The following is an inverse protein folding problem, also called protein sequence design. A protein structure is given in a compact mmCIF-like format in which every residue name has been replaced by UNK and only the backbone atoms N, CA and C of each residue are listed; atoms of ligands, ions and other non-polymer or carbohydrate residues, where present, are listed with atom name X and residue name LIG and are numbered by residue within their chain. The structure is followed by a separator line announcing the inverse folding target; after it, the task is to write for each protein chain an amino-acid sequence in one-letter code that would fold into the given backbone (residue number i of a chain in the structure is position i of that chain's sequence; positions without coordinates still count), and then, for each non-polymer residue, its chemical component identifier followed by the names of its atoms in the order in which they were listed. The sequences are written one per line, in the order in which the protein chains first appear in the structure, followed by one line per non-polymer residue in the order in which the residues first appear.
data_IF_663806920232
#
_entry.id   IF_663806920232
#
_cell.length_a   1.000
_cell.length_b   1.000
_cell.length_c   1.000
_cell.angle_alpha   90.00
_cell.angle_beta   90.00
_cell.angle_gamma   90.00
#
_symmetry.space_group_name_H-M   'P 1'
#
loop_
_entity.id
_entity.type
_entity.pdbx_description
1 polymer ?
#
# COMPACT_ATOMS: atom_id res chain seq x y z
N UNK A 1 30.46 3.55 10.77
CA UNK A 1 30.00 3.44 11.95
C UNK A 1 29.17 2.38 11.81
N UNK A 2 29.23 1.49 12.54
CA UNK A 2 28.55 0.18 12.47
C UNK A 2 26.82 1.01 13.58
N UNK A 3 25.82 0.65 13.09
CA UNK A 3 24.79 1.06 13.53
C UNK A 3 24.26 0.17 15.01
N UNK A 4 24.47 0.41 15.97
CA UNK A 4 23.68 -0.37 17.18
C UNK A 4 22.19 -1.19 16.46
N UNK A 5 22.28 -2.24 16.35
CA UNK A 5 21.34 -2.72 15.75
C UNK A 5 20.82 -4.04 17.13
N UNK A 6 20.99 -3.44 18.48
CA UNK A 6 20.47 -4.33 19.37
C UNK A 6 18.88 -3.99 19.58
N UNK A 7 18.17 -2.96 19.15
CA UNK A 7 16.85 -2.61 19.35
C UNK A 7 16.48 -3.74 18.53
N UNK A 8 15.22 -5.05 18.79
CA UNK A 8 14.63 -5.49 18.18
C UNK A 8 13.44 -4.93 17.69
N UNK A 9 12.96 -5.17 16.02
CA UNK A 9 11.60 -4.80 15.67
C UNK A 9 10.39 -5.76 14.96
N UNK A 10 9.11 -5.45 15.91
CA UNK A 10 8.37 -6.26 15.42
C UNK A 10 7.77 -5.71 14.53
N UNK A 11 7.47 -6.65 13.69
CA UNK A 11 6.65 -5.74 12.38
C UNK A 11 5.20 -6.83 12.18
N UNK A 12 4.39 -5.92 12.36
CA UNK A 12 2.55 -6.06 12.03
C UNK A 12 2.58 -6.42 10.58
N UNK A 13 2.15 -6.95 10.49
CA UNK A 13 1.03 -7.78 9.04
C UNK A 13 2.84 -8.10 7.98
N UNK A 14 3.51 -9.33 7.31
CA UNK A 14 4.45 -9.75 6.49
C UNK A 14 3.95 -8.96 5.36
N UNK A 15 3.39 -8.70 4.73
CA UNK A 15 2.21 -8.36 3.67
C UNK A 15 2.52 -8.51 2.18
N UNK A 16 3.02 -9.34 1.39
CA UNK A 16 3.50 -9.45 0.01
C UNK A 16 4.96 -9.21 0.14
N UNK A 17 5.60 -8.39 -0.64
CA UNK A 17 7.07 -7.91 -0.87
C UNK A 17 7.44 -6.95 0.37
N UNK A 18 6.57 -5.79 0.46
CA UNK A 18 6.81 -5.00 1.45
C UNK A 18 7.30 -5.43 2.85
N UNK A 19 6.66 -6.13 3.38
CA UNK A 19 6.98 -6.76 4.83
C UNK A 19 8.60 -7.60 5.19
N UNK A 20 8.73 -8.40 3.87
CA UNK A 20 9.80 -9.51 3.11
C UNK A 20 10.90 -7.87 3.15
N UNK A 21 10.87 -7.13 2.75
CA UNK A 21 11.41 -5.69 2.26
C UNK A 21 12.09 -4.99 3.31
N UNK A 22 11.63 -4.85 4.71
CA UNK A 22 11.62 -4.39 5.47
C UNK A 22 12.15 -5.51 6.58
N UNK A 23 12.17 -6.49 6.58
CA UNK A 23 12.78 -7.97 7.20
C UNK A 23 14.53 -7.86 6.36
N UNK A 24 14.50 -7.63 5.25
CA UNK A 24 15.71 -7.55 4.82
C UNK A 24 16.95 -6.59 5.42
N UNK A 25 15.87 -5.36 4.96
CA UNK A 25 16.77 -3.61 5.14
C UNK A 25 17.22 -3.78 5.98
N UNK A 26 16.64 -4.11 7.74
CA UNK A 26 17.07 -3.89 9.14
C UNK A 26 17.54 -5.07 9.56
N UNK A 27 17.68 -6.51 8.94
CA UNK A 27 18.08 -7.44 9.33
C UNK A 27 19.54 -8.04 8.86
N UNK A 28 19.50 -7.05 6.86
CA UNK A 28 21.13 -6.83 6.40
C UNK A 28 22.12 -5.94 7.83
N UNK A 29 21.41 -5.13 8.23
CA UNK A 29 22.44 -4.60 9.35
C UNK A 29 22.49 -5.31 10.93
N UNK A 30 21.93 -6.29 10.78
CA UNK A 30 22.17 -7.02 12.31
C UNK A 30 20.46 -6.88 13.27
N UNK A 31 19.99 -6.23 12.57
CA UNK A 31 18.60 -5.68 13.84
C UNK A 31 17.68 -7.28 13.76
N UNK A 32 17.36 -7.70 15.25
CA UNK A 32 16.75 -8.73 15.23
C UNK A 32 15.22 -8.31 14.75
N UNK A 33 14.22 -8.90 13.69
CA UNK A 33 13.12 -8.90 13.16
C UNK A 33 12.35 -9.94 13.44
N UNK A 34 11.32 -9.43 14.65
CA UNK A 34 10.45 -10.24 14.98
C UNK A 34 8.94 -10.36 13.64
N UNK A 35 9.11 -10.95 12.78
CA UNK A 35 7.63 -11.21 11.90
C UNK A 35 6.37 -11.53 12.15
N UNK A 36 5.06 -10.90 12.32
CA UNK A 36 3.88 -11.53 12.68
C UNK A 36 3.01 -11.01 11.61
N UNK A 37 3.12 -12.41 11.68
CA UNK A 37 1.63 -12.68 10.06
C UNK A 37 0.52 -13.65 10.00
N UNK A 38 -0.72 -13.32 9.89
CA UNK A 38 -1.62 -14.49 9.79
C UNK A 38 -1.44 -15.94 9.21
N UNK A 39 -0.62 -15.75 7.64
CA UNK A 39 -0.07 -16.57 6.84
C UNK A 39 1.53 -17.19 6.98
N UNK A 40 1.29 -18.29 7.38
CA UNK A 40 2.93 -19.23 7.74
C UNK A 40 3.51 -18.98 6.45
N UNK A 41 2.66 -19.43 5.26
CA UNK A 41 3.66 -19.11 3.39
C UNK A 41 3.70 -17.99 3.59
N UNK A 42 4.19 -16.87 4.37
CA UNK A 42 4.26 -15.47 3.84
C UNK A 42 5.55 -15.69 3.27
N UNK A 43 6.25 -14.94 2.33
CA UNK A 43 8.07 -14.91 1.93
C UNK A 43 8.91 -14.43 3.46
N UNK A 44 8.25 -13.30 4.20
CA UNK A 44 9.25 -12.64 5.20
C UNK A 44 9.54 -14.23 6.25
N UNK A 45 8.34 -15.59 6.52
CA UNK A 45 8.73 -16.43 7.58
C UNK A 45 10.14 -17.18 6.86
N UNK A 46 10.09 -17.13 5.26
CA UNK A 46 11.30 -18.20 4.59
C UNK A 46 12.49 -16.87 4.77
N UNK A 47 12.83 -15.81 4.87
CA UNK A 47 13.76 -14.87 5.08
C UNK A 47 15.10 -15.22 6.06
N UNK A 48 16.37 -15.40 5.83
CA UNK A 48 16.40 -15.84 6.79
C UNK A 48 16.94 -14.75 7.84
N UNK A 49 16.63 -13.69 7.34
CA UNK A 49 17.04 -12.45 8.25
C UNK A 49 15.29 -11.85 9.36
N UNK A 50 14.82 -13.14 9.03
CA UNK A 50 13.89 -12.94 9.98
C UNK A 50 14.10 -13.76 11.94
N UNK A 51 13.95 -12.86 12.65
CA UNK A 51 14.86 -13.77 13.84
C UNK A 51 13.71 -14.97 14.33
N UNK A 52 12.12 -14.69 14.55
CA UNK A 52 11.41 -15.07 15.15
C UNK A 52 9.98 -14.83 13.96
N UNK A 53 9.35 -15.57 13.62
CA UNK A 53 8.07 -16.26 12.92
C UNK A 53 6.90 -16.36 13.68
N UNK A 54 6.19 -15.44 14.13
CA UNK A 54 4.77 -15.52 15.02
C UNK A 54 3.75 -15.36 13.99
N UNK A 55 2.29 -16.58 13.94
CA UNK A 55 1.39 -16.50 13.26
C UNK A 55 0.02 -15.84 14.24
N UNK A 56 -0.05 -14.61 14.03
CA UNK A 56 -1.10 -13.61 14.49
C UNK A 56 -1.71 -12.72 13.35
N UNK A 57 -3.02 -12.79 13.59
CA UNK A 57 -3.48 -11.55 12.67
C UNK A 57 -4.03 -10.73 13.23
N UNK A 58 -3.62 -9.47 13.23
CA UNK A 58 -3.86 -8.16 14.12
C UNK A 58 -4.94 -7.44 13.20
N UNK A 59 -5.38 -7.92 11.87
CA UNK A 59 -6.07 -7.18 10.95
C UNK A 59 -7.78 -7.91 11.07
N UNK A 60 -7.80 -8.97 12.13
CA UNK A 60 -8.80 -9.57 11.94
C UNK A 60 -9.13 -9.61 13.40
N UNK A 61 -8.81 -9.96 14.22
CA UNK A 61 -8.38 -10.24 15.89
C UNK A 61 -9.19 -9.26 16.65
N UNK A 62 -10.07 -9.79 18.03
CA UNK A 62 -10.51 -8.91 18.85
C UNK A 62 -9.26 -7.67 18.83
N UNK A 63 -9.20 -6.48 19.43
CA UNK A 63 -8.04 -5.39 20.03
C UNK A 63 -7.20 -5.89 20.91
N UNK A 64 -8.00 -6.49 22.20
CA UNK A 64 -8.30 -6.77 23.55
C UNK A 64 -7.24 -7.95 23.39
N UNK A 65 -7.68 -9.04 22.44
CA UNK A 65 -6.55 -10.32 22.31
C UNK A 65 -5.11 -9.78 22.12
N UNK A 66 -5.28 -8.83 20.55
CA UNK A 66 -4.10 -8.74 20.30
C UNK A 66 -3.10 -7.64 21.28
N UNK A 67 -3.42 -6.48 21.79
CA UNK A 67 -3.06 -6.18 23.18
C UNK A 67 -2.22 -7.18 24.16
N UNK A 68 -3.11 -8.31 24.14
CA UNK A 68 -1.98 -9.40 24.87
C UNK A 68 -1.33 -10.00 24.70
N UNK A 69 -1.38 -10.61 23.07
CA UNK A 69 -0.28 -11.30 22.09
C UNK A 69 0.52 -10.22 22.42
N UNK A 70 0.49 -8.82 21.81
CA UNK A 70 1.15 -8.16 21.67
C UNK A 70 2.62 -7.67 23.53
N UNK A 71 1.94 -7.70 24.45
CA UNK A 71 2.94 -7.71 26.28
C UNK A 71 3.16 -9.03 25.86
N UNK A 72 2.90 -10.28 25.77
CA UNK A 72 3.33 -11.54 25.67
C UNK A 72 4.85 -11.82 24.67
N UNK A 73 4.22 -11.43 23.83
CA UNK A 73 5.70 -10.91 22.97
C UNK A 73 6.86 -10.47 23.18
N UNK A 74 6.60 -9.12 23.79
CA UNK A 74 7.03 -7.98 24.45
C UNK A 74 8.09 -8.56 25.68
N UNK A 75 7.41 -9.69 26.31
CA UNK A 75 7.84 -10.37 27.47
C UNK A 75 8.57 -11.46 26.69
N UNK A 76 8.33 -12.43 25.71
CA UNK A 76 9.21 -12.77 25.18
C UNK A 76 10.16 -12.71 24.78
N UNK A 77 10.61 -11.60 24.01
CA UNK A 77 11.86 -10.58 24.08
C UNK A 77 12.71 -9.94 24.91
N UNK A 78 11.70 -10.04 25.92
CA UNK A 78 12.69 -9.48 27.26
C UNK A 78 13.23 -8.03 27.38
N UNK A 79 12.31 -7.35 26.31
CA UNK A 79 12.94 -5.79 25.99
C UNK A 79 11.99 -4.93 24.82
N UNK A 80 12.14 -3.58 25.00
CA UNK A 80 11.40 -2.39 24.39
C UNK A 80 11.55 -3.29 22.89
N UNK A 81 10.90 -2.80 22.26
CA UNK A 81 11.20 -2.80 20.83
C UNK A 81 10.42 -2.29 19.98
N UNK A 82 11.22 -2.00 18.56
CA UNK A 82 10.46 -1.20 17.69
C UNK A 82 8.88 -1.39 17.05
N UNK A 83 7.88 -1.14 17.07
CA UNK A 83 6.85 -1.64 16.41
C UNK A 83 6.43 -0.99 15.33
N UNK A 84 6.28 -1.63 13.63
CA UNK A 84 5.80 -1.13 13.13
C UNK A 84 5.34 -1.73 12.25
N UNK A 85 3.93 -1.51 11.17
CA UNK A 85 3.02 -1.88 10.03
C UNK A 85 3.43 -2.23 8.51
N UNK A 86 2.88 -2.91 8.08
CA UNK A 86 2.59 -2.88 6.38
C UNK A 86 1.41 -2.60 5.93
N UNK A 87 -0.21 -2.55 7.06
CA UNK A 87 -1.71 -2.52 6.62
C UNK A 87 -1.65 -1.26 7.12
N UNK A 88 -2.74 -0.77 6.46
CA UNK A 88 -3.39 0.45 7.21
C UNK A 88 -4.21 0.26 8.41
N UNK A 89 -4.76 -0.82 8.47
CA UNK A 89 -5.37 -1.36 9.38
C UNK A 89 -4.13 -1.97 10.49
N UNK A 90 -3.22 -2.50 10.61
CA UNK A 90 -2.12 -2.64 11.48
C UNK A 90 -1.49 -1.00 11.84
N UNK A 91 -1.38 0.23 11.46
CA UNK A 91 -1.33 1.17 11.28
C UNK A 91 -2.11 2.05 12.14
N UNK A 92 -3.63 1.81 12.03
CA UNK A 92 -4.78 2.60 12.93
C UNK A 92 -4.93 1.76 14.07
N UNK A 93 -4.94 0.36 14.34
CA UNK A 93 -4.39 -0.47 15.59
C UNK A 93 -3.19 0.26 16.72
N UNK A 94 -1.75 0.31 15.96
CA UNK A 94 -1.27 1.08 16.54
C UNK A 94 -1.46 2.29 17.30
N UNK A 95 -2.57 3.27 16.47
CA UNK A 95 -2.16 4.85 16.82
C UNK A 95 -3.65 4.38 18.18
N UNK A 96 -4.96 3.79 17.54
CA UNK A 96 -5.72 3.73 18.00
C UNK A 96 -5.56 2.84 20.00
N UNK A 97 -4.21 2.71 20.33
CA UNK A 97 -4.07 1.88 20.84
C UNK A 97 -2.55 2.17 21.55
N UNK A 98 -2.49 3.81 21.26
CA UNK A 98 -0.97 4.33 21.43
C UNK A 98 -0.56 4.15 23.19
N UNK A 99 -1.55 4.66 24.00
CA UNK A 99 -1.47 4.69 25.70
C UNK A 99 -0.64 3.36 26.05
N UNK A 100 -1.48 2.20 25.61
CA UNK A 100 -0.79 1.19 25.90
C UNK A 100 0.53 0.27 25.41
N UNK A 101 0.71 0.63 24.34
CA UNK A 101 1.46 -0.01 23.67
C UNK A 101 2.70 0.67 23.91
N UNK A 102 2.94 2.49 23.99
CA UNK A 102 4.13 2.52 23.96
C UNK A 102 4.65 2.12 25.76
N UNK A 103 4.54 1.66 26.90
CA UNK A 103 4.59 0.91 27.66
C UNK A 103 5.49 -0.31 26.99
N UNK A 104 5.54 -0.79 26.31
CA UNK A 104 5.96 -1.87 25.88
C UNK A 104 6.84 -1.83 24.18
N UNK A 105 6.95 -0.90 23.26
CA UNK A 105 7.06 -0.47 22.38
C UNK A 105 7.22 0.91 21.97
N UNK A 106 8.10 1.20 21.26
CA UNK A 106 8.96 2.03 20.46
C UNK A 106 8.38 2.43 19.53
N UNK A 107 7.58 3.85 18.63
CA UNK A 107 6.93 4.09 17.71
C UNK A 107 6.84 5.55 17.29
N UNK A 108 6.58 5.78 16.30
CA UNK A 108 6.27 7.47 15.79
C UNK A 108 4.79 8.13 16.48
N UNK A 109 4.58 8.56 17.38
CA UNK A 109 3.50 8.70 18.26
C UNK A 109 3.09 9.92 16.97
N UNK A 110 1.61 9.33 16.74
CA UNK A 110 0.70 9.86 15.56
C UNK A 110 -0.28 10.07 16.36
N UNK A 111 -1.43 11.13 15.97
CA UNK A 111 -2.30 11.60 16.51
C UNK A 111 -3.85 10.69 15.66
N UNK A 112 -3.84 9.91 16.46
CA UNK A 112 -5.25 9.04 16.24
C UNK A 112 -5.95 9.34 15.03
N UNK A 113 -6.72 10.89 15.23
CA UNK A 113 -7.20 11.11 14.34
C UNK A 113 -7.30 11.61 13.05
N UNK A 114 -5.79 11.93 13.04
CA UNK A 114 -4.60 12.57 11.77
C UNK A 114 -5.05 10.93 10.95
N UNK A 115 -4.22 9.82 11.84
CA UNK A 115 -3.99 8.52 10.61
C UNK A 115 -5.22 8.44 10.07
N UNK A 116 -6.80 8.48 10.91
CA UNK A 116 -7.92 8.05 10.59
C UNK A 116 -8.08 9.03 9.41
N UNK A 117 -7.96 10.39 9.12
CA UNK A 117 -8.39 10.97 8.19
C UNK A 117 -7.36 11.04 7.14
N UNK A 118 -5.69 10.35 7.37
CA UNK A 118 -5.14 10.22 6.33
C UNK A 118 -5.62 8.81 5.41
N UNK A 119 -5.85 7.66 6.05
CA UNK A 119 -6.75 6.46 5.12
C UNK A 119 -7.96 6.58 4.97
N UNK A 120 -8.61 7.52 5.43
CA UNK A 120 -10.05 7.70 4.84
C UNK A 120 -9.75 8.69 3.45
N UNK A 121 -10.46 8.06 2.31
CA UNK A 121 -10.77 8.66 0.59
C UNK A 121 -11.20 9.92 1.09
N UNK A 122 -12.46 10.06 1.90
CA UNK A 122 -13.35 10.87 2.07
C UNK A 122 -12.46 12.38 3.33
N UNK A 123 -11.97 11.75 3.94
CA UNK A 123 -11.37 13.00 4.93
C UNK A 123 -10.08 13.41 4.08
N UNK A 124 -9.39 12.47 3.58
CA UNK A 124 -7.81 12.97 3.08
C UNK A 124 -8.42 13.70 1.73
N UNK A 125 -9.44 13.76 1.33
CA UNK A 125 -9.74 14.50 0.20
C UNK A 125 -10.05 16.37 0.40
N UNK A 126 -10.67 16.32 1.45
CA UNK A 126 -11.38 17.37 3.12
C UNK A 126 -9.91 18.20 3.08
N UNK A 127 -8.88 17.43 3.88
CA UNK A 127 -7.65 17.66 4.51
C UNK A 127 -6.90 18.61 3.68
N UNK A 128 -6.61 17.58 2.60
CA UNK A 128 -5.99 17.90 0.92
C UNK A 128 -6.52 19.05 0.30
N UNK A 129 -7.90 19.63 0.54
CA UNK A 129 -8.68 20.67 -0.33
C UNK A 129 -8.30 22.10 1.10
N UNK A 130 -8.74 21.65 2.36
CA UNK A 130 -8.23 22.56 3.49
C UNK A 130 -6.70 23.12 3.30
N UNK A 131 -6.06 22.07 3.07
CA UNK A 131 -4.84 22.99 2.77
C UNK A 131 -3.66 23.64 1.75
N UNK A 132 -5.02 23.13 0.54
CA UNK A 132 -5.05 23.81 -0.75
C UNK A 132 -3.81 23.03 -1.20
N UNK A 133 -3.75 21.39 -1.18
CA UNK A 133 -3.12 20.49 -2.03
C UNK A 133 -4.11 19.83 -3.06
N UNK A 134 -3.33 20.39 -4.06
CA UNK A 134 -3.88 19.54 -5.61
C UNK A 134 -4.78 18.40 -4.87
N UNK A 135 -5.68 18.21 -5.64
CA UNK A 135 -6.17 16.71 -5.17
C UNK A 135 -7.52 16.75 -6.56
N UNK A 136 -7.60 15.56 -6.98
CA UNK A 136 -8.97 15.19 -8.04
C UNK A 136 -10.27 15.20 -7.49
N UNK A 137 -10.90 16.65 -8.19
CA UNK A 137 -12.21 16.87 -7.99
C UNK A 137 -13.08 15.73 -7.48
N UNK A 138 -13.50 15.75 -5.72
CA UNK A 138 -14.24 14.18 -5.43
C UNK A 138 -15.67 14.81 -4.68
N UNK A 139 -16.64 13.97 -4.96
CA UNK A 139 -18.09 13.98 -4.65
C UNK A 139 -18.48 12.70 -3.86
N UNK A 140 -19.07 12.94 -3.29
CA UNK A 140 -19.50 11.63 -1.94
C UNK A 140 -20.76 11.95 -1.81
N UNK A 141 -21.37 11.25 -2.94
CA UNK A 141 -23.12 11.48 -3.26
C UNK A 141 -23.93 10.79 -1.75
N UNK A 142 -24.46 10.65 -1.36
CA UNK A 142 -25.30 10.27 -0.35
C UNK A 142 -27.17 9.46 -0.90
N UNK A 143 -27.21 10.14 -1.95
CA UNK A 143 -28.83 10.05 -2.68
C UNK A 143 -28.57 10.72 -4.35
N UNK A 144 -29.21 10.23 -4.70
CA UNK A 144 -29.79 10.42 -6.24
C UNK A 144 -29.44 12.27 -6.63
N UNK A 145 -30.51 12.65 -5.28
CA UNK A 145 -30.17 14.07 -5.73
C UNK A 145 -28.90 15.05 -5.18
N UNK A 146 -28.07 13.90 -4.94
CA UNK A 146 -26.20 14.63 -4.56
C UNK A 146 -25.87 14.55 -5.64
N UNK A 147 -26.29 13.17 -6.78
CA UNK A 147 -25.47 13.08 -8.11
C UNK A 147 -25.82 14.38 -8.81
N UNK A 148 -27.02 14.02 -9.28
CA UNK A 148 -28.11 15.81 -9.98
C UNK A 148 -26.71 16.87 -9.52
N UNK A 149 -26.74 17.46 -8.69
CA UNK A 149 -26.50 18.48 -7.79
C UNK A 149 -24.93 18.68 -8.37
N UNK A 150 -24.07 17.30 -7.98
CA UNK A 150 -22.49 17.23 -9.19
C UNK A 150 -22.82 17.27 -10.42
N UNK A 151 -23.50 16.22 -11.15
CA UNK A 151 -23.71 16.58 -12.65
C UNK A 151 -23.78 18.02 -13.12
N UNK A 152 -24.23 19.49 -12.51
CA UNK A 152 -23.87 20.55 -12.91
C UNK A 152 -22.85 21.23 -13.22
N UNK A 153 -21.91 20.80 -12.50
CA UNK A 153 -20.93 21.19 -12.30
C UNK A 153 -19.71 19.97 -13.45
N UNK A 154 -19.97 18.68 -13.31
CA UNK A 154 -19.17 17.75 -14.08
C UNK A 154 -18.55 17.47 -15.21
N UNK A 155 -16.94 17.43 -14.85
CA UNK A 155 -16.55 17.52 -16.16
C UNK A 155 -16.31 15.97 -16.64
N UNK A 156 -16.66 15.40 -17.47
CA UNK A 156 -16.44 14.05 -18.08
C UNK A 156 -15.17 13.69 -18.96
N UNK A 157 -14.31 12.84 -18.69
CA UNK A 157 -14.77 11.43 -17.64
C UNK A 157 -14.59 11.27 -16.33
N UNK A 158 -15.53 10.31 -15.27
CA UNK A 158 -15.62 10.20 -13.99
C UNK A 158 -15.21 9.24 -13.63
N UNK A 159 -14.75 9.06 -12.32
CA UNK A 159 -14.76 7.91 -11.73
C UNK A 159 -15.36 7.35 -10.83
N UNK A 160 -16.07 6.62 -10.85
CA UNK A 160 -16.90 5.47 -9.44
C UNK A 160 -16.47 4.54 -8.72
N UNK A 161 -16.07 5.07 -7.83
CA UNK A 161 -15.23 4.36 -6.85
C UNK A 161 -15.81 3.97 -5.10
N UNK A 162 -15.50 2.69 -5.02
CA UNK A 162 -16.22 3.00 -3.49
C UNK A 162 -15.03 3.37 -2.31
N UNK A 163 -15.65 3.93 -1.03
CA UNK A 163 -15.22 4.87 -0.28
C UNK A 163 -14.01 4.30 0.29
N UNK A 164 -14.45 3.14 1.52
CA UNK A 164 -13.97 2.35 1.65
C UNK A 164 -13.55 1.07 1.37
N UNK A 165 -12.12 0.09 0.86
CA UNK A 165 -11.82 -0.82 0.03
C UNK A 165 -12.07 -1.77 0.72
N UNK A 166 -12.78 -2.97 0.59
CA UNK A 166 -12.03 -4.40 1.37
C UNK A 166 -12.44 -5.58 0.53
N UNK A 167 -12.09 -6.75 0.59
CA UNK A 167 -11.96 -8.06 -0.23
C UNK A 167 -13.76 -7.73 -1.51
N UNK A 168 -14.70 -7.80 -1.35
CA UNK A 168 -15.69 -7.34 -1.72
C UNK A 168 -16.05 -6.16 -2.07
N UNK A 169 -15.17 -5.02 -2.02
CA UNK A 169 -15.05 -3.76 -2.86
C UNK A 169 -15.17 -3.58 -4.28
N UNK A 170 -16.15 -2.42 -4.63
CA UNK A 170 -16.83 -2.96 -6.15
C UNK A 170 -15.41 -2.30 -7.10
N UNK A 171 -15.28 -2.91 -8.37
CA UNK A 171 -14.02 -2.62 -8.97
C UNK A 171 -14.66 -0.66 -9.54
N UNK A 172 -13.45 0.19 -9.31
CA UNK A 172 -13.53 1.28 -10.10
C UNK A 172 -14.12 0.96 -11.36
N UNK A 173 -14.83 1.51 -11.43
CA UNK A 173 -16.07 2.19 -12.72
C UNK A 173 -15.32 3.12 -13.65
N UNK A 174 -15.05 3.44 -15.26
CA UNK A 174 -15.15 4.92 -15.54
C UNK A 174 -16.32 5.25 -16.71
N UNK A 175 -17.17 6.14 -16.39
CA UNK A 175 -17.88 7.07 -16.67
C UNK A 175 -17.86 7.80 -17.56
N UNK A 176 -18.02 7.80 -18.95
CA UNK A 176 -17.62 9.06 -19.99
C UNK A 176 -18.71 9.68 -20.12
N UNK A 177 -19.89 9.39 -19.68
CA UNK A 177 -21.24 10.61 -19.85
C UNK A 177 -22.06 10.51 -18.63
N UNK A 178 -22.70 11.71 -18.35
CA UNK A 178 -23.53 11.45 -17.48
C UNK A 178 -24.24 10.83 -17.25
N UNK A 179 -25.14 9.98 -18.50
CA UNK A 179 -26.27 8.57 -18.46
C UNK A 179 -25.05 7.84 -18.00
N UNK A 180 -24.50 7.35 -18.36
CA UNK A 180 -23.67 6.42 -18.11
C UNK A 180 -22.91 6.23 -16.44
N UNK A 181 -22.64 7.41 -15.95
CA UNK A 181 -22.77 7.59 -14.38
C UNK A 181 -24.07 7.14 -13.52
N UNK A 182 -25.19 7.63 -14.25
CA UNK A 182 -26.28 7.62 -13.38
C UNK A 182 -26.84 6.26 -13.45
N UNK A 183 -26.45 5.32 -14.88
CA UNK A 183 -26.76 4.10 -14.70
C UNK A 183 -25.93 3.36 -13.94
N UNK A 184 -24.46 3.28 -13.85
CA UNK A 184 -23.67 2.55 -12.95
C UNK A 184 -23.80 2.78 -11.68
N UNK A 185 -24.52 4.13 -11.43
CA UNK A 185 -24.64 4.59 -9.71
C UNK A 185 -26.07 3.80 -9.46
N UNK A 186 -27.01 3.94 -10.01
CA UNK A 186 -28.13 3.29 -9.82
C UNK A 186 -28.23 1.94 -9.90
N UNK A 187 -27.22 1.08 -10.53
CA UNK A 187 -26.88 0.01 -10.39
C UNK A 187 -25.93 -0.78 -9.27
N UNK A 188 -25.54 0.22 -8.72
CA UNK A 188 -24.62 -0.40 -7.29
C UNK A 188 -25.11 0.17 -5.79
N UNK A 189 -25.86 1.93 -5.86
CA UNK A 189 -25.95 2.40 -4.66
C UNK A 189 -27.18 1.19 -3.90
N UNK A 190 -26.67 1.47 -3.04
CA UNK A 190 -27.66 0.58 -1.37
C UNK A 190 -27.72 2.32 -0.94
N UNK A 191 -28.84 2.99 -0.48
CA UNK A 191 -29.01 4.23 0.22
C UNK A 191 -28.96 4.01 1.66
N UNK A 192 -29.19 2.75 2.44
CA UNK A 192 -28.90 2.61 3.74
C UNK A 192 -27.30 2.13 4.12
N UNK A 193 -26.42 2.04 2.53
CA UNK A 193 -25.08 1.78 3.12
C UNK A 193 -24.29 2.46 1.77
N UNK A 194 -24.64 3.84 2.05
CA UNK A 194 -24.09 4.56 0.70
C UNK A 194 -22.24 4.62 1.45
N UNK A 195 -21.43 4.29 0.23
CA UNK A 195 -20.06 3.98 0.30
C UNK A 195 -19.46 4.43 -1.23
N UNK A 196 -20.37 5.05 -1.94
CA UNK A 196 -19.32 5.33 -3.41
C UNK A 196 -18.90 6.98 -3.61
N UNK A 197 -17.90 7.40 -4.12
CA UNK A 197 -17.43 8.37 -4.65
C UNK A 197 -17.06 8.65 -6.09
N UNK A 198 -17.58 9.70 -6.30
CA UNK A 198 -17.29 10.16 -7.96
C UNK A 198 -16.09 11.25 -7.67
N UNK A 199 -15.12 10.66 -8.79
CA UNK A 199 -13.57 11.42 -8.43
C UNK A 199 -13.39 11.94 -10.09
N UNK A 200 -13.04 12.90 -10.35
CA UNK A 200 -12.43 13.45 -11.82
C UNK A 200 -11.41 12.23 -12.29
N UNK A 201 -11.59 11.84 -13.68
CA UNK A 201 -10.40 11.01 -13.78
C UNK A 201 -9.14 12.05 -14.46
N UNK A 202 -7.59 11.84 -14.47
CA UNK A 202 -7.14 12.70 -14.89
C UNK A 202 -6.21 11.55 -15.71
N UNK A 203 -6.54 12.11 -17.05
CA UNK A 203 -6.06 11.75 -18.39
C UNK A 203 -4.69 11.54 -18.48
N UNK A 204 -4.51 10.08 -19.32
CA UNK A 204 -2.66 9.68 -19.04
C UNK A 204 -2.38 8.26 -18.52
N UNK A 205 -1.26 8.35 -19.09
CA UNK A 205 -0.60 6.64 -18.60
C UNK A 205 -0.03 6.30 -17.47
N UNK A 206 0.34 5.32 -17.07
CA UNK A 206 1.05 5.36 -15.96
C UNK A 206 2.51 6.27 -15.33
N UNK A 207 2.78 6.41 -16.81
CA UNK A 207 3.75 7.64 -17.02
C UNK A 207 3.48 9.25 -16.06
N UNK A 208 2.37 9.46 -15.89
CA UNK A 208 1.78 9.97 -14.77
C UNK A 208 1.37 10.11 -13.73
N UNK A 209 1.95 8.34 -13.17
CA UNK A 209 2.00 8.00 -11.85
C UNK A 209 3.31 8.03 -11.07
N UNK A 210 2.68 9.51 -10.30
CA UNK A 210 3.95 9.49 -9.17
C UNK A 210 3.67 9.18 -8.10
N UNK A 211 4.54 8.97 -7.29
CA UNK A 211 5.00 8.51 -5.51
C UNK A 211 6.03 9.41 -5.24
N UNK A 212 5.69 9.27 -3.72
CA UNK A 212 6.72 10.13 -2.97
C UNK A 212 7.05 9.25 -1.79
N UNK A 213 8.26 8.75 -1.24
CA UNK A 213 8.25 7.57 -0.21
C UNK A 213 9.26 8.46 0.83
N UNK A 214 8.81 9.02 2.24
CA UNK A 214 10.24 9.74 3.07
C UNK A 214 9.95 9.15 4.49
N UNK A 215 10.11 9.78 5.89
CA UNK A 215 10.01 9.27 6.44
C UNK A 215 10.28 10.90 7.31
N UNK A 216 9.30 11.33 8.73
CA UNK A 216 9.08 12.62 8.83
C UNK A 216 9.35 12.44 10.50
N UNK A 217 10.76 12.70 10.82
CA UNK A 217 10.99 12.22 12.24
C UNK A 217 10.44 13.07 13.43
N UNK A 218 10.91 12.41 14.95
CA UNK A 218 10.10 13.06 15.92
C UNK A 218 9.79 14.87 15.99
N UNK A 219 10.69 15.45 15.45
CA UNK A 219 10.80 17.11 15.53
C UNK A 219 9.44 17.65 13.96
N UNK A 220 9.73 16.74 13.11
CA UNK A 220 8.73 16.72 11.74
C UNK A 220 9.58 17.12 10.18
N UNK A 221 10.73 17.01 10.64
CA UNK A 221 11.73 17.12 9.48
C UNK A 221 11.93 15.94 8.77
N UNK A 222 11.28 16.24 7.42
CA UNK A 222 11.97 14.66 6.16
C UNK A 222 13.14 15.03 5.83
N UNK A 223 13.91 14.53 6.45
CA UNK A 223 15.64 14.31 5.75
C UNK A 223 15.65 12.88 4.51
N UNK A 224 14.91 11.99 4.64
CA UNK A 224 14.33 10.91 4.33
C UNK A 224 13.51 11.29 2.83
N UNK A 225 13.45 11.97 1.90
CA UNK A 225 12.37 11.52 1.02
C UNK A 225 12.85 11.58 -0.42
N UNK A 226 12.37 10.79 -0.85
CA UNK A 226 12.58 10.12 -2.64
C UNK A 226 11.13 10.87 -3.19
N UNK A 227 11.13 10.56 -4.25
CA UNK A 227 10.11 10.58 -5.26
C UNK A 227 10.64 9.15 -6.64
N UNK A 228 9.68 8.80 -7.14
CA UNK A 228 9.50 8.10 -8.06
C UNK A 228 8.51 8.07 -8.99
N UNK A 229 8.53 7.06 -9.96
CA UNK A 229 7.43 6.70 -10.78
C UNK A 229 6.88 5.10 -11.25
N UNK A 230 5.64 4.73 -11.29
CA UNK A 230 5.49 3.18 -11.24
C UNK A 230 5.84 3.19 -13.23
N UNK A 231 6.47 2.46 -13.17
CA UNK A 231 6.63 1.72 -14.87
C UNK A 231 5.81 1.04 -15.20
N UNK A 232 5.06 -0.53 -14.44
CA UNK A 232 4.09 -0.76 -14.39
C UNK A 232 3.55 -1.01 -13.89
N UNK A 233 1.99 -1.31 -13.41
CA UNK A 233 1.77 -1.60 -12.96
C UNK A 233 0.96 -3.24 -12.52
N UNK A 234 0.45 -3.85 -11.19
CA UNK A 234 -0.61 -4.71 -11.41
C UNK A 234 -1.59 -4.61 -10.46
N UNK A 235 -2.27 -4.90 -11.17
CA UNK A 235 -2.75 -5.36 -12.46
C UNK A 235 -2.89 -3.86 -13.46
N UNK A 236 -2.52 -4.68 -14.66
CA UNK A 236 -2.34 -3.89 -15.51
C UNK A 236 -3.27 -2.29 -15.73
N UNK A 237 -2.88 -1.26 -15.55
CA UNK A 237 -3.38 -0.06 -15.67
C UNK A 237 -4.20 0.57 -14.46
N UNK A 238 -3.99 -0.15 -13.47
CA UNK A 238 -4.87 -0.24 -12.81
C UNK A 238 -4.33 -1.06 -11.51
N UNK A 239 -3.51 -0.16 -10.50
CA UNK A 239 -3.03 -1.30 -9.25
C UNK A 239 -2.07 -0.45 -8.63
N UNK A 240 -1.24 -1.40 -7.82
CA UNK A 240 0.15 -1.50 -7.39
C UNK A 240 1.45 -1.29 -8.18
N UNK A 241 2.38 -0.80 -8.59
CA UNK A 241 3.57 -0.79 -9.05
C UNK A 241 4.49 -2.22 -9.12
N UNK A 242 4.72 -2.54 -9.92
CA UNK A 242 5.03 -4.45 -10.55
C UNK A 242 6.75 -3.57 -11.07
N UNK A 243 7.10 -2.52 -11.93
CA UNK A 243 8.00 -2.18 -11.80
C UNK A 243 7.98 -0.31 -11.87
N UNK A 244 8.89 -0.31 -10.66
CA UNK A 244 9.59 1.51 -10.60
C UNK A 244 10.55 1.88 -10.89
N UNK A 245 10.58 3.16 -10.89
CA UNK A 245 12.14 3.86 -10.86
C UNK A 245 11.89 4.90 -9.99
N UNK A 246 13.07 5.37 -9.57
CA UNK A 246 13.22 6.56 -8.67
C UNK A 246 13.96 7.61 -9.31
N UNK A 247 13.19 8.76 -9.47
CA UNK A 247 13.54 10.31 -10.20
C UNK A 247 12.76 10.96 -9.47
N UNK A 248 13.60 12.18 -9.60
CA UNK A 248 13.70 13.31 -8.53
C UNK A 248 12.17 14.13 -9.06
N UNK A 249 11.38 14.64 -8.84
CA UNK A 249 10.37 15.65 -8.65
C UNK A 249 10.21 16.68 -7.99
N UNK A 250 10.86 17.73 -7.84
CA UNK A 250 10.92 18.96 -6.33
C UNK A 250 10.33 19.34 -6.14
N UNK A 251 8.69 19.21 -6.91
CA UNK A 251 7.40 20.11 -6.76
C UNK A 251 6.33 19.07 -5.60
N UNK A 252 6.37 17.44 -6.10
CA UNK A 252 5.63 16.60 -5.87
C UNK A 252 6.45 16.63 -4.13
N UNK A 253 7.84 16.14 -4.06
CA UNK A 253 8.82 16.53 -3.05
C UNK A 253 7.94 17.84 -2.02
N UNK A 254 8.68 18.94 -2.46
CA UNK A 254 8.46 20.16 -1.78
C UNK A 254 6.53 19.99 -1.34
N UNK A 255 5.67 19.40 -2.06
CA UNK A 255 4.19 19.61 -1.69
C UNK A 255 4.30 18.69 -1.31
N UNK A 256 4.39 17.61 -0.70
CA UNK A 256 4.41 16.51 0.38
C UNK A 256 5.20 17.12 1.18
N UNK A 257 6.14 17.44 1.29
CA UNK A 257 7.17 18.12 2.91
C UNK A 257 6.26 19.17 3.60
N UNK A 258 5.99 20.22 2.70
CA UNK A 258 5.38 21.49 3.66
C UNK A 258 3.73 20.99 3.80
N UNK A 259 2.58 20.06 2.83
CA UNK A 259 1.53 19.66 3.69
C UNK A 259 1.77 18.47 4.72
N UNK A 260 2.54 17.70 4.88
CA UNK A 260 2.70 16.71 6.36
C UNK A 260 3.18 17.35 7.65
N UNK A 261 4.19 18.44 7.23
CA UNK A 261 4.43 19.22 8.11
C UNK A 261 3.92 20.44 8.74
N UNK A 262 2.96 20.95 8.02
CA UNK A 262 1.56 21.59 8.23
C UNK A 262 0.67 20.93 9.29
N UNK A 263 0.63 19.57 8.97
CA UNK A 263 -0.36 18.85 9.58
C UNK A 263 0.00 18.10 11.21
N UNK A 264 1.58 17.92 11.11
CA UNK A 264 2.48 17.19 12.15
C UNK A 264 2.05 16.24 12.25
N UNK A 265 2.60 15.73 11.24
CA UNK A 265 2.41 14.16 10.70
C UNK A 265 3.78 13.97 10.56
N UNK A 266 4.15 12.92 11.38
CA UNK A 266 5.26 11.97 12.00
C UNK A 266 5.35 10.33 11.61
N UNK A 267 6.32 9.94 11.29
CA UNK A 267 6.95 8.41 10.82
C UNK A 267 7.16 8.30 9.52
N UNK A 268 6.75 6.74 8.96
CA UNK A 268 6.94 6.69 7.12
C UNK A 268 5.93 6.89 6.49
N UNK A 269 5.82 7.23 5.59
CA UNK A 269 5.04 8.09 4.64
C UNK A 269 4.71 7.39 3.22
N UNK A 270 4.38 6.81 2.70
CA UNK A 270 4.20 6.73 1.32
C UNK A 270 2.65 7.13 0.44
N UNK A 271 3.05 7.94 -0.10
CA UNK A 271 2.08 9.06 -1.12
C UNK A 271 2.01 8.61 -2.41
N UNK A 272 0.67 8.35 -3.11
CA UNK A 272 0.48 8.59 -4.61
C UNK A 272 0.06 10.02 -5.24
N UNK A 273 0.70 10.16 -6.40
CA UNK A 273 0.45 11.41 -7.40
C UNK A 273 -0.07 10.77 -8.78
N UNK A 274 -0.82 12.16 -9.05
CA UNK A 274 -1.30 11.57 -10.78
C UNK A 274 -0.95 13.31 -11.44
N UNK A 275 0.37 13.04 -12.39
CA UNK A 275 0.34 14.59 -13.19
C UNK A 275 -0.84 15.13 -13.90
N UNK A 276 -1.96 16.09 -13.80
CA UNK A 276 -2.89 16.94 -14.76
C UNK A 276 -2.39 17.41 -15.99
N UNK A 277 -1.83 17.02 -17.07
CA UNK A 277 -1.27 18.27 -17.90
C UNK A 277 -2.19 19.37 -18.54
N UNK A 278 -3.54 19.24 -18.01
CA UNK A 278 -4.49 20.03 -18.23
C UNK A 278 -4.01 21.29 -17.52
N UNK A 279 -4.07 21.07 -16.26
CA UNK A 279 -3.35 22.22 -15.28
C UNK A 279 -2.18 22.18 -15.06
N UNK A 280 -1.05 21.50 -15.04
CA UNK A 280 -0.36 21.47 -14.54
C UNK A 280 0.41 20.96 -13.44
N UNK A 281 -0.72 20.41 -12.64
CA UNK A 281 -0.60 20.59 -11.31
C UNK A 281 -0.03 18.77 -11.06
N UNK A 282 0.20 18.31 -10.08
CA UNK A 282 0.49 16.96 -9.36
C UNK A 282 -0.61 17.16 -8.38
N UNK A 283 -1.55 16.52 -8.65
CA UNK A 283 -2.61 15.58 -7.99
C UNK A 283 -2.71 14.56 -6.86
N UNK A 284 -2.62 14.93 -5.63
CA UNK A 284 -2.55 14.06 -4.30
C UNK A 284 -3.75 12.92 -4.20
N UNK A 285 -3.41 11.77 -4.88
CA UNK A 285 -4.55 10.30 -4.78
C UNK A 285 -4.97 9.64 -3.75
N UNK A 286 -3.40 9.11 -3.35
CA UNK A 286 -3.70 8.47 -2.00
C UNK A 286 -2.35 8.55 -1.26
N UNK A 287 -2.67 8.45 0.06
CA UNK A 287 -2.08 8.36 1.74
C UNK A 287 -2.02 7.52 2.03
N UNK A 288 -0.62 6.97 2.21
CA UNK A 288 -0.46 5.51 3.38
C UNK A 288 0.47 6.08 4.47
N UNK A 289 -0.17 6.16 5.46
CA UNK A 289 0.34 6.64 6.74
C UNK A 289 1.31 5.34 7.73
N UNK A 290 2.45 4.89 6.51
CA UNK A 290 2.68 3.62 7.30
C UNK A 290 4.08 3.65 5.92
N UNK A 291 4.96 2.02 5.97
CA UNK A 291 5.81 2.14 5.01
C UNK A 291 5.47 1.49 3.67
N UNK A 292 5.34 1.84 2.93
CA UNK A 292 4.81 1.74 1.42
C UNK A 292 5.38 0.60 0.98
N UNK A 293 4.39 -0.63 -0.23
CA UNK A 293 5.21 -1.65 -0.40
C UNK A 293 6.88 -1.46 -1.46
N UNK A 294 6.86 -0.50 -1.74
CA UNK A 294 7.42 0.04 -2.88
C UNK A 294 8.64 0.63 -2.39
N UNK A 295 8.87 0.71 -1.24
CA UNK A 295 9.78 1.37 -0.75
C UNK A 295 11.13 1.28 -0.71
N UNK A 296 11.51 -0.13 -1.21
CA UNK A 296 12.97 -0.59 -1.73
C UNK A 296 12.96 0.20 -2.61
N UNK A 297 12.26 0.38 -3.76
CA UNK A 297 12.87 1.55 -4.84
C UNK A 297 13.60 2.47 -4.13
N UNK A 298 13.05 3.24 -3.36
CA UNK A 298 14.04 4.27 -2.49
C UNK A 298 15.01 3.92 -1.33
N UNK A 299 16.37 3.83 -2.18
CA UNK A 299 17.57 3.53 -1.22
C UNK A 299 18.65 4.83 -1.66
N UNK A 300 19.04 6.02 -0.78
CA UNK A 300 19.78 6.58 -0.30
C UNK A 300 20.78 6.38 -1.06
N UNK A 301 21.74 6.99 -1.51
CA UNK A 301 23.50 6.72 -1.84
C UNK A 301 23.77 6.30 -0.75
N UNK A 302 23.89 6.81 0.72
CA UNK A 302 23.86 5.89 1.77
C UNK A 302 23.57 5.03 2.33
N UNK A 303 22.59 4.42 2.00
CA UNK A 303 21.85 2.84 2.10
C UNK A 303 21.08 2.99 3.02
N UNK A 304 20.15 4.60 2.84
CA UNK A 304 19.26 5.31 3.64
C UNK A 304 18.07 4.23 3.29
N UNK A 305 16.94 3.75 3.73
CA UNK A 305 15.36 3.79 3.26
C UNK A 305 14.51 4.28 4.30
N UNK A 306 13.05 3.92 4.16
CA UNK A 306 12.19 4.49 5.44
C UNK A 306 12.01 3.20 6.71
N UNK A 307 12.75 2.70 6.30
CA UNK A 307 12.56 1.70 7.48
C UNK A 307 14.11 2.18 8.35
N UNK A 308 15.05 1.70 7.69
CA UNK A 308 16.20 2.49 8.41
C UNK A 308 16.27 3.83 9.34
N UNK A 309 15.46 4.71 8.34
CA UNK A 309 15.06 6.13 8.94
C UNK A 309 14.33 6.19 10.55
N UNK A 310 12.98 4.99 10.34
CA UNK A 310 12.54 5.09 11.19
C UNK A 310 13.17 4.07 12.69
N UNK A 311 14.18 3.35 12.24
CA UNK A 311 14.93 2.83 13.05
C UNK A 311 15.81 3.31 13.84
N UNK A 312 16.77 4.68 13.09
CA UNK A 312 17.47 5.28 13.37
C UNK A 312 16.71 6.30 14.68
N UNK A 313 16.01 7.05 13.97
CA UNK A 313 14.50 7.83 15.02
C UNK A 313 14.50 7.60 15.71
N UNK A 314 13.65 6.16 16.19
CA UNK A 314 13.28 5.55 17.49
C UNK A 314 14.33 4.90 18.66
N UNK A 315 15.68 5.01 17.45
CA UNK A 315 16.86 4.31 18.28
C UNK A 315 17.34 5.93 18.83
N UNK A 316 16.83 6.90 18.86
CA UNK A 316 17.79 7.86 19.40
C UNK A 316 19.14 8.71 18.59
N UNK A 317 18.71 8.01 17.29
CA UNK A 317 19.41 8.99 16.54
C UNK A 317 19.58 9.89 15.63
N UNK A 318 20.22 10.40 15.00
CA UNK A 318 20.27 11.53 13.93
C UNK A 318 19.66 10.58 12.69
N UNK A 319 18.09 10.77 11.88
CA UNK A 319 17.83 10.25 10.51
C UNK A 319 19.14 11.49 9.91
N UNK A 320 19.68 10.81 8.75
CA UNK A 320 20.85 11.04 8.32
C UNK A 320 20.53 11.49 6.88
N UNK A 321 20.14 13.10 6.40
CA UNK A 321 19.92 12.86 4.84
C UNK A 321 20.21 12.36 4.28
N UNK A 322 19.38 11.84 2.77
CA UNK A 322 19.52 11.00 1.72
C UNK A 322 19.61 11.48 0.46
N UNK A 323 20.50 10.85 -0.74
CA UNK A 323 20.67 12.01 -2.22
C UNK A 323 19.37 11.10 -2.83
N UNK A 324 18.76 11.99 -3.55
CA UNK A 324 18.10 10.56 -4.60
C UNK A 324 18.66 9.77 -5.29
N UNK A 325 18.36 8.35 -5.47
CA UNK A 325 19.28 7.29 -6.58
C UNK A 325 18.82 7.55 -7.92
N UNK A 326 19.07 8.76 -8.50
CA UNK A 326 18.67 8.77 -9.80
C UNK A 326 18.49 7.67 -10.49
N UNK A 327 17.83 7.20 -11.31
CA UNK A 327 17.13 5.86 -11.97
C UNK A 327 17.54 4.54 -11.65
N UNK A 328 17.46 4.57 -10.27
CA UNK A 328 17.24 2.96 -9.58
C UNK A 328 16.09 2.18 -10.01
N UNK A 329 16.17 1.13 -10.43
CA UNK A 329 14.96 0.58 -10.79
C UNK A 329 14.72 -0.72 -9.66
N UNK A 330 13.86 -1.12 -9.64
CA UNK A 330 12.23 -2.00 -8.39
C UNK A 330 11.64 -2.78 -9.38
N UNK A 331 11.54 -4.11 -9.01
CA UNK A 331 10.66 -4.85 -9.47
C UNK A 331 10.01 -5.65 -8.38
N UNK A 332 8.68 -6.08 -8.85
CA UNK A 332 7.94 -7.11 -8.11
C UNK A 332 7.76 -8.63 -9.13
N UNK A 333 8.37 -9.43 -9.04
CA UNK A 333 9.03 -10.51 -10.27
C UNK A 333 7.80 -11.16 -10.89
N UNK A 334 6.76 -11.99 -9.56
CA UNK A 334 5.52 -12.66 -9.73
C UNK A 334 4.74 -11.82 -10.56
N UNK A 335 4.37 -10.56 -10.70
CA UNK A 335 3.07 -9.77 -11.05
C UNK A 335 4.05 -9.02 -12.12
N UNK A 336 5.13 -8.69 -12.32
CA UNK A 336 5.81 -8.17 -13.32
C UNK A 336 5.63 -8.49 -14.81
N UNK A 337 6.06 -9.89 -14.69
CA UNK A 337 5.63 -10.83 -15.64
C UNK A 337 4.40 -11.04 -16.30
N UNK A 338 2.98 -11.25 -15.33
CA UNK A 338 1.90 -11.26 -16.14
C UNK A 338 1.43 -9.57 -16.45
N UNK A 339 1.93 -8.74 -15.94
CA UNK A 339 1.77 -7.33 -16.68
C UNK A 339 1.97 -7.12 -17.86
N UNK A 340 3.42 -7.63 -18.24
CA UNK A 340 4.09 -7.06 -19.20
C UNK A 340 3.54 -8.08 -20.57
N UNK A 341 2.89 -9.34 -19.69
CA UNK A 341 2.45 -9.87 -21.09
C UNK A 341 0.75 -9.67 -22.21
N UNK A 342 0.55 -8.70 -20.51
CA UNK A 342 -0.86 -8.41 -21.15
C UNK A 342 -0.30 -6.98 -21.68
N UNK A 343 0.32 -6.04 -21.25
CA UNK A 343 0.80 -4.94 -22.18
C UNK A 343 1.56 -5.27 -23.45
N UNK A 344 2.01 -6.50 -23.73
CA UNK A 344 2.32 -6.88 -25.15
C UNK A 344 1.17 -7.03 -25.83
N UNK A 345 0.28 -8.10 -25.37
CA UNK A 345 -1.04 -8.22 -26.13
C UNK A 345 -2.03 -7.25 -26.48
N UNK A 346 -2.30 -6.12 -25.48
CA UNK A 346 -2.60 -4.93 -25.85
C UNK A 346 -1.71 -3.88 -26.64
N UNK A 347 -0.78 -4.18 -27.32
CA UNK A 347 0.00 -3.40 -27.92
C UNK A 347 0.31 -2.45 -27.41
N UNK A 348 0.58 -2.15 -25.79
CA UNK A 348 1.30 -0.80 -25.45
C UNK A 348 3.22 -0.86 -24.85
N UNK A 349 3.47 -2.40 -24.86
CA UNK A 349 4.62 -2.77 -25.02
C UNK A 349 5.31 -3.73 -25.92
N UNK A 350 6.30 -2.77 -26.26
CA UNK A 350 7.17 -4.14 -26.95
C UNK A 350 7.97 -5.23 -26.75
N UNK A 351 8.55 -6.65 -27.10
CA UNK A 351 9.83 -7.16 -26.50
C UNK A 351 10.57 -6.08 -26.37
N UNK A 352 11.39 -5.57 -27.32
CA UNK A 352 12.96 -4.40 -27.30
C UNK A 352 12.60 -3.71 -25.84
N UNK A 353 11.00 -3.16 -25.70
CA UNK A 353 10.43 -1.68 -24.54
C UNK A 353 10.81 -2.56 -23.70
N UNK A 354 10.24 -4.06 -23.14
CA UNK A 354 10.18 -4.84 -22.33
C UNK A 354 11.69 -5.08 -21.54
N UNK A 355 12.49 -5.61 -22.53
CA UNK A 355 13.80 -5.47 -22.11
C UNK A 355 14.54 -4.96 -21.68
N UNK A 356 14.40 -3.38 -22.42
CA UNK A 356 15.57 -2.17 -21.85
C UNK A 356 14.46 -1.35 -20.77
N UNK A 357 13.34 -1.78 -20.01
CA UNK A 357 12.65 -1.25 -18.99
C UNK A 357 13.36 -1.75 -18.19
N UNK A 358 13.39 -3.20 -18.08
CA UNK A 358 14.45 -4.10 -16.75
C UNK A 358 15.71 -3.78 -16.92
N UNK A 359 16.17 -3.18 -17.88
CA UNK A 359 17.83 -2.84 -17.78
C UNK A 359 18.18 -1.75 -16.35
N UNK A 360 18.76 -2.02 -15.43
CA UNK A 360 18.84 -1.03 -14.84
C UNK A 360 18.27 -1.44 -13.55
N UNK A 361 17.46 -2.57 -13.51
CA UNK A 361 16.52 -3.28 -12.21
C UNK A 361 17.81 -3.76 -11.34
N UNK A 362 17.72 -3.29 -9.95
CA UNK A 362 18.89 -3.51 -8.63
C UNK A 362 18.35 -3.96 -7.51
N UNK A 363 16.84 -3.85 -7.51
CA UNK A 363 16.35 -4.54 -6.16
C UNK A 363 15.39 -5.31 -7.00
N UNK A 364 15.05 -6.58 -6.55
CA UNK A 364 14.16 -7.57 -6.88
C UNK A 364 13.41 -8.01 -5.35
N UNK A 365 12.06 -8.12 -5.55
CA UNK A 365 11.04 -7.90 -4.15
C UNK A 365 11.37 -9.49 -3.58
N UNK A 366 11.30 -10.46 -4.70
CA UNK A 366 11.65 -11.58 -3.69
C UNK A 366 13.26 -12.59 -4.02
N UNK A 367 13.74 -12.63 -5.13
CA UNK A 367 14.86 -12.93 -4.96
C UNK A 367 16.18 -12.35 -4.42
N UNK A 368 16.83 -12.87 -3.82
CA UNK A 368 17.92 -12.35 -3.35
C UNK A 368 18.99 -13.49 -3.27
N UNK A 369 20.64 -12.88 -3.19
CA UNK A 369 21.66 -14.15 -3.22
C UNK A 369 21.46 -14.66 -1.75
N UNK A 370 21.54 -13.32 -1.16
CA UNK A 370 22.34 -13.61 0.22
C UNK A 370 20.77 -13.87 1.04
N UNK A 371 19.49 -13.89 0.54
CA UNK A 371 18.43 -14.73 0.88
C UNK A 371 17.61 -15.39 0.29
N UNK A 372 17.69 -16.34 -0.42
CA UNK A 372 17.18 -17.23 -1.34
C UNK A 372 16.09 -17.79 -1.11
N UNK A 373 15.80 -18.13 0.20
CA UNK A 373 14.38 -18.96 0.38
C UNK A 373 12.82 -18.39 0.22
N UNK A 374 12.98 -17.52 0.35
CA UNK A 374 11.70 -16.24 0.47
C UNK A 374 10.75 -16.98 -0.64
N UNK A 375 11.33 -17.28 -1.80
CA UNK A 375 11.22 -17.83 -3.06
C UNK A 375 10.09 -18.64 -2.83
N UNK A 376 10.04 -19.56 -1.91
CA UNK A 376 9.47 -20.86 -1.47
C UNK A 376 8.02 -20.34 -0.93
N UNK A 377 8.02 -19.09 -0.20
CA UNK A 377 7.00 -18.66 0.70
C UNK A 377 5.95 -18.03 -0.98
N UNK A 378 6.40 -17.84 -2.15
CA UNK A 378 5.79 -16.88 -3.28
C UNK A 378 5.14 -18.30 -3.79
N UNK A 379 5.98 -19.35 -4.32
CA UNK A 379 5.32 -20.60 -4.22
C UNK A 379 4.60 -21.36 -3.36
N UNK A 380 4.54 -21.55 -2.87
CA UNK A 380 3.45 -21.90 -1.43
C UNK A 380 1.89 -21.20 -1.60
N UNK A 381 2.39 -19.96 -1.68
CA UNK A 381 0.84 -18.77 -1.86
C UNK A 381 0.28 -19.09 -3.41
N UNK A 382 0.86 -19.05 -4.36
CA UNK A 382 0.32 -19.33 -5.45
C UNK A 382 -0.27 -20.56 -5.41
N UNK A 383 0.25 -21.75 -4.69
CA UNK A 383 -0.23 -22.93 -4.79
C UNK A 383 -1.40 -23.57 -4.35
N UNK A 384 -1.27 -22.56 -3.13
CA UNK A 384 -2.09 -22.31 -2.34
C UNK A 384 -3.52 -21.77 -2.72
N UNK A 385 -3.26 -20.34 -3.26
CA UNK A 385 -4.43 -19.60 -4.12
C UNK A 385 -4.66 -20.08 -5.38
N UNK A 386 -4.18 -20.96 -6.19
CA UNK A 386 -4.83 -22.10 -7.02
C UNK A 386 -5.52 -22.65 -6.68
N UNK A 387 -5.59 -23.94 -5.62
CA UNK A 387 -6.34 -24.49 -4.81
C UNK A 387 -7.15 -24.15 -4.15
N UNK A 388 -7.29 -23.12 -3.72
CA UNK A 388 -8.63 -22.18 -3.12
C UNK A 388 -9.72 -21.95 -4.41
N UNK A 389 -9.43 -21.48 -5.31
CA UNK A 389 -10.14 -21.05 -6.60
C UNK A 389 -10.43 -22.28 -7.18
N UNK A 390 -9.93 -23.51 -7.63
CA UNK A 390 -9.85 -24.55 -7.79
C UNK A 390 -11.58 -25.18 -7.09
N UNK A 391 -11.07 -24.79 -5.74
CA UNK A 391 -12.50 -25.40 -4.98
C UNK A 391 -13.68 -24.48 -5.20
N UNK A 392 -13.90 -23.79 -4.68
CA UNK A 392 -14.23 -22.59 -4.97
C UNK A 392 -15.04 -23.03 -6.24
N UNK A 393 -14.48 -23.16 -7.12
CA UNK A 393 -15.16 -23.73 -8.79
C UNK A 393 -16.00 -25.12 -8.90
N UNK A 394 -15.51 -25.88 -7.92
CA UNK A 394 -16.23 -27.17 -7.97
C UNK A 394 -17.06 -27.02 -6.86
N UNK A 395 -16.98 -26.14 -5.87
CA UNK A 395 -18.37 -26.37 -4.82
C UNK A 395 -19.12 -25.22 -5.04
N UNK A 396 -18.87 -24.27 -6.34
CA UNK A 396 -19.83 -23.52 -6.77
C UNK A 396 -20.58 -24.69 -8.47
N UNK A 397 -19.95 -25.29 -9.19
CA UNK A 397 -20.34 -26.27 -9.72
C UNK A 397 -21.36 -27.31 -9.22
N UNK A 398 -21.15 -27.96 -8.13
CA UNK A 398 -22.05 -28.94 -7.00
C UNK A 398 -22.98 -28.41 -6.77
N UNK A 399 -22.99 -26.41 -6.62
CA UNK A 399 -24.22 -26.14 -6.04
C UNK A 399 -25.12 -25.89 -7.12
N UNK A 400 -24.86 -25.49 -8.50
CA UNK A 400 -25.58 -25.43 -9.54
C UNK A 400 -26.28 -26.73 -9.95
N UNK A 401 -25.34 -27.71 -9.89
CA UNK A 401 -25.74 -29.27 -10.51
C UNK A 401 -27.12 -29.44 -9.67
N UNK A 402 -26.92 -29.35 -7.94
CA UNK A 402 -27.66 -29.77 -7.42
C UNK A 402 -29.52 -29.01 -8.08
N UNK A 403 -29.19 -27.55 -8.05
CA UNK A 403 -30.44 -27.03 -8.79
C UNK A 403 -31.18 -27.26 -10.06
N UNK A 404 -29.75 -28.13 -10.82
CA UNK A 404 -30.50 -28.86 -12.34
C UNK A 404 -31.32 -29.67 -12.05
N UNK A 405 -31.03 -30.52 -11.26
CA UNK A 405 -31.68 -32.15 -10.84
C UNK A 405 -32.96 -32.02 -9.79
N UNK A 406 -33.73 -30.99 -9.40
CA UNK A 406 -34.79 -30.52 -8.96
C UNK A 406 -35.95 -30.26 -9.83
N UNK A 407 -35.68 -29.55 -11.37
CA UNK A 407 -36.56 -29.58 -12.21
C UNK A 407 -36.70 -30.84 -12.87
N UNK A 408 -36.59 -32.10 -12.67
CA UNK A 408 -36.66 -33.16 -13.47
C UNK A 408 -37.57 -34.01 -12.69
N UNK A 409 -38.59 -34.21 -11.88
CA UNK A 409 -38.98 -34.88 -11.42
C UNK A 409 -40.75 -34.55 -10.95
N UNK A 410 -41.50 -34.06 -11.85
CA UNK A 410 -42.88 -33.76 -11.78
C UNK A 410 -43.76 -34.38 -13.41
N UNK A 411 -45.03 -35.63 -13.42
CA UNK A 411 -45.22 -36.24 -14.48
C UNK A 411 -44.90 -37.59 -14.09
N UNK A 412 -45.37 -38.40 -13.57
CA UNK A 412 -46.79 -39.37 -14.11
C UNK A 412 -48.20 -39.04 -12.79
#
# INVERSE_FOLDING_TARGET
MREDASTPVVLLGCFRHGGLAIVRSLGRLGVPVYVVHRNRATPGFFSRYSRECIVWDVDTAAPEESLLFLKDLRELIGRRSILTATSDVGAMFIADHADQLTEWFDFPHQGRDLLRSLCSKKEMYYLAKKWNVPTPETAFPHSRFDIDRYLATARFPVLLKPISSGPNALPVRLAQTKRELLELYDSIEDPSKSNLMIQEYIPGGDDMTWTFNGYFDRDGKCDVAFTGRKLRNYPPYFGQASLGICVHNEQVKRTTIEFMMAIGYRGPLDLGYRYDARDGCYKVNDINPRIGAMFRLFVGANGMDVARALYQDMTGRQVLPATTPEGRKWIVEDRDWISALRYYRDGKLTLRGWRESLRGVEEMSFIAKDDPWPVVGVVANIVRATRDRVNRFRSRKRANGFKGSQKGRTII
#
